data_IF_501876639322
#
_entry.id   IF_501876639322
#
_cell.length_a   1.000
_cell.length_b   1.000
_cell.length_c   1.000
_cell.angle_alpha   90.00
_cell.angle_beta   90.00
_cell.angle_gamma   90.00
#
_symmetry.space_group_name_H-M   'P 1'
#
loop_
_entity.id
_entity.type
_entity.pdbx_description
1 polymer ?
#
# COMPACT_ATOMS: atom_id res chain seq x y z
N UNK A 1 28.16 2.18 -11.90
CA UNK A 1 27.42 3.44 -10.42
C UNK A 1 26.15 2.24 -9.80
N UNK A 2 25.18 2.49 -10.58
CA UNK A 2 24.10 1.61 -10.26
C UNK A 2 24.42 0.08 -9.29
N UNK A 3 25.07 -0.71 -9.80
CA UNK A 3 25.45 -1.69 -9.51
C UNK A 3 26.50 -1.94 -8.41
N UNK A 4 27.17 -0.77 -7.87
CA UNK A 4 28.07 -0.65 -7.00
C UNK A 4 27.16 0.16 -5.74
N UNK A 5 26.06 0.92 -5.94
CA UNK A 5 25.06 1.36 -4.85
C UNK A 5 24.63 -0.11 -4.45
N UNK A 6 23.83 -0.47 -5.12
CA UNK A 6 23.18 -1.76 -4.80
C UNK A 6 23.72 -2.90 -4.09
N UNK A 7 25.25 -2.91 -4.59
CA UNK A 7 25.99 -3.83 -4.05
C UNK A 7 26.00 -3.33 -2.20
N UNK A 8 26.35 -2.07 -2.04
CA UNK A 8 26.44 -1.32 -0.71
C UNK A 8 25.40 -1.69 0.08
N UNK A 9 24.28 -0.91 -0.89
CA UNK A 9 23.31 -0.98 0.01
C UNK A 9 22.81 -2.73 0.60
N UNK A 10 22.52 -3.76 0.09
CA UNK A 10 22.22 -4.84 0.17
C UNK A 10 23.53 -5.68 1.06
N UNK A 11 24.40 -5.11 1.64
CA UNK A 11 25.47 -4.98 2.59
C UNK A 11 24.90 -4.68 3.91
N UNK A 12 24.06 -3.67 4.35
CA UNK A 12 22.71 -3.76 5.30
C UNK A 12 21.56 -3.63 5.31
N UNK A 13 20.65 -5.28 4.92
CA UNK A 13 19.89 -5.62 3.87
C UNK A 13 18.64 -4.51 5.58
N UNK A 14 18.97 -4.87 7.02
CA UNK A 14 18.44 -4.08 7.83
C UNK A 14 18.14 -2.88 7.96
N UNK A 15 19.31 -2.22 7.77
CA UNK A 15 19.27 -0.81 8.00
C UNK A 15 18.27 -0.11 6.21
N UNK A 16 18.33 -0.86 5.15
CA UNK A 16 17.48 -0.50 4.38
C UNK A 16 16.07 -0.62 4.78
N UNK A 17 15.71 -1.66 5.31
CA UNK A 17 14.20 -1.99 5.75
C UNK A 17 13.51 -1.04 7.07
N UNK A 18 14.97 -0.83 8.04
CA UNK A 18 14.07 0.37 9.09
C UNK A 18 14.13 1.80 8.44
N UNK A 19 15.02 2.19 7.13
CA UNK A 19 14.58 3.38 6.24
C UNK A 19 13.06 3.59 5.66
N UNK A 20 13.30 2.82 5.20
CA UNK A 20 11.95 2.62 4.07
C UNK A 20 10.60 2.84 5.20
N UNK A 21 10.50 1.81 6.81
CA UNK A 21 9.50 1.66 7.10
C UNK A 21 9.52 3.20 7.90
N UNK A 22 10.39 3.92 8.62
CA UNK A 22 10.61 4.83 9.09
C UNK A 22 10.21 6.00 8.70
N UNK A 23 10.93 6.48 7.00
CA UNK A 23 10.70 7.48 6.77
C UNK A 23 9.48 7.28 5.35
N UNK A 24 10.14 6.42 4.30
CA UNK A 24 9.38 6.04 3.64
C UNK A 24 7.70 5.95 2.98
N UNK A 25 7.21 4.60 4.24
CA UNK A 25 6.09 4.62 4.27
C UNK A 25 4.94 5.84 5.10
N UNK A 26 5.55 6.48 6.30
CA UNK A 26 4.58 7.70 7.03
C UNK A 26 4.80 9.24 5.88
N UNK A 27 5.91 9.20 4.84
CA UNK A 27 5.72 10.34 4.24
C UNK A 27 4.89 9.92 2.90
N UNK A 28 4.85 8.58 2.20
CA UNK A 28 3.95 8.15 1.07
C UNK A 28 2.28 8.26 1.67
N UNK A 29 2.20 7.77 3.00
CA UNK A 29 0.64 7.90 3.33
C UNK A 29 0.21 9.35 3.94
N UNK A 30 1.25 9.99 3.97
CA UNK A 30 0.75 11.76 4.07
C UNK A 30 0.38 12.35 3.26
N UNK A 31 1.54 12.18 2.04
CA UNK A 31 0.73 12.53 0.55
C UNK A 31 -0.20 12.13 -0.12
N UNK A 32 -0.89 10.58 -0.21
CA UNK A 32 -1.62 10.08 -0.41
C UNK A 32 -2.95 10.47 0.51
N UNK A 33 -2.78 11.01 1.70
CA UNK A 33 -3.67 11.33 2.70
C UNK A 33 -3.86 12.58 2.01
N UNK A 34 -2.90 13.43 1.38
CA UNK A 34 -3.36 15.19 1.11
C UNK A 34 -3.85 14.97 -0.01
N UNK A 35 -3.51 14.11 -1.21
CA UNK A 35 -4.03 13.58 -2.53
C UNK A 35 -5.70 13.25 -2.25
N UNK A 36 -5.91 12.78 -1.55
CA UNK A 36 -7.50 12.02 -1.28
C UNK A 36 -8.15 12.89 -0.67
N UNK A 37 -7.67 13.68 0.47
CA UNK A 37 -8.45 14.55 1.13
C UNK A 37 -8.81 15.16 0.24
N UNK A 38 -7.93 16.38 -0.49
CA UNK A 38 -8.25 17.26 -1.85
C UNK A 38 -9.13 16.75 -2.75
N UNK A 39 -9.23 15.41 -3.04
CA UNK A 39 -10.09 14.83 -4.22
C UNK A 39 -11.57 14.36 -3.37
N UNK A 40 -11.37 14.09 -2.67
CA UNK A 40 -13.01 14.22 -1.12
C UNK A 40 -13.52 15.46 -1.59
N UNK A 41 -13.03 16.50 -0.96
CA UNK A 41 -13.44 18.21 -1.28
C UNK A 41 -14.06 18.29 -2.21
N UNK A 42 -12.92 18.25 -3.85
CA UNK A 42 -12.98 18.74 -5.19
C UNK A 42 -13.50 17.48 -6.04
N UNK A 43 -14.34 16.46 -5.76
CA UNK A 43 -14.30 15.08 -7.08
C UNK A 43 -13.82 15.54 -8.32
N UNK A 44 -13.06 15.34 -8.79
CA UNK A 44 -12.73 14.97 -10.09
C UNK A 44 -13.83 14.74 -11.12
N UNK A 45 -14.58 13.76 -10.72
CA UNK A 45 -15.71 13.46 -11.80
C UNK A 45 -16.95 12.60 -10.57
N UNK A 46 -17.77 11.95 -11.23
CA UNK A 46 -18.57 10.88 -10.84
C UNK A 46 -17.89 9.57 -11.17
N UNK A 47 -18.22 8.41 -9.69
CA UNK A 47 -17.54 7.20 -10.27
C UNK A 47 -17.94 6.60 -11.66
N UNK A 48 -17.28 5.68 -12.28
CA UNK A 48 -17.81 5.32 -13.57
C UNK A 48 -18.31 3.87 -13.25
N UNK A 49 -19.24 3.49 -14.24
CA UNK A 49 -19.92 2.21 -14.49
C UNK A 49 -18.53 0.76 -13.87
N UNK A 50 -18.54 -0.18 -13.15
CA UNK A 50 -17.52 -1.25 -13.06
C UNK A 50 -17.96 -1.99 -14.70
N UNK A 51 -16.28 -1.91 -15.33
CA UNK A 51 -15.70 -2.79 -16.05
C UNK A 51 -16.51 -4.35 -15.50
N UNK A 52 -16.45 -4.53 -17.36
CA UNK A 52 -17.23 -6.08 -17.37
C UNK A 52 -16.29 -7.39 -16.50
N UNK A 53 -15.17 -7.34 -16.18
CA UNK A 53 -14.40 -7.69 -15.04
C UNK A 53 -14.58 -7.82 -13.45
N UNK A 54 -15.45 -6.75 -13.47
CA UNK A 54 -15.83 -6.84 -12.14
C UNK A 54 -16.75 -6.61 -11.57
N UNK A 55 -17.67 -6.66 -12.34
CA UNK A 55 -19.76 -7.12 -12.70
C UNK A 55 -19.87 -8.45 -11.38
N UNK A 56 -19.53 -9.75 -12.17
CA UNK A 56 -19.49 -9.97 -11.68
C UNK A 56 -18.37 -11.23 -10.94
N UNK A 57 -17.17 -10.78 -10.53
CA UNK A 57 -16.16 -10.96 -9.78
C UNK A 57 -15.30 -10.73 -9.57
N UNK A 58 -15.74 -8.77 -9.14
CA UNK A 58 -14.86 -8.33 -8.34
C UNK A 58 -13.97 -8.95 -7.20
N UNK A 59 -14.32 -10.25 -6.53
CA UNK A 59 -13.57 -10.41 -5.37
C UNK A 59 -12.39 -11.22 -5.84
N UNK A 60 -12.75 -12.03 -6.86
CA UNK A 60 -11.78 -12.97 -7.32
C UNK A 60 -10.68 -12.23 -7.94
N UNK A 61 -10.82 -11.51 -8.62
CA UNK A 61 -10.58 -10.38 -9.31
C UNK A 61 -9.36 -9.65 -8.29
N UNK A 62 -10.08 -8.62 -7.65
CA UNK A 62 -9.10 -8.25 -6.57
C UNK A 62 -8.30 -8.97 -5.66
N UNK A 63 -8.57 -10.40 -5.17
CA UNK A 63 -7.85 -11.54 -4.90
C UNK A 63 -6.95 -11.53 -5.59
N UNK A 64 -6.62 -11.94 -7.03
CA UNK A 64 -5.60 -12.07 -7.90
C UNK A 64 -5.06 -10.80 -8.30
N UNK A 65 -5.28 -9.65 -8.42
CA UNK A 65 -4.63 -8.79 -8.39
C UNK A 65 -3.54 -8.22 -7.45
N UNK A 66 -4.05 -8.72 -6.11
CA UNK A 66 -2.87 -8.81 -4.32
C UNK A 66 -2.16 -9.53 -4.84
N UNK A 67 -2.50 -10.90 -5.04
CA UNK A 67 -1.69 -11.74 -5.60
C UNK A 67 -0.49 -11.58 -6.46
N UNK A 68 -0.57 -11.27 -7.54
CA UNK A 68 0.16 -10.45 -8.32
C UNK A 68 0.92 -9.58 -8.09
N UNK A 69 0.70 -8.36 -6.95
CA UNK A 69 1.30 -7.49 -6.36
C UNK A 69 2.81 -8.05 -5.68
N UNK A 70 2.78 -9.25 -5.06
CA UNK A 70 3.38 -10.04 -3.96
C UNK A 70 3.60 -9.74 -2.60
N UNK A 71 2.47 -8.78 -2.33
CA UNK A 71 2.51 -8.79 -1.05
C UNK A 71 1.98 -10.07 -0.13
N UNK A 72 1.49 -10.94 -0.42
CA UNK A 72 1.30 -12.52 -0.48
C UNK A 72 2.38 -12.93 -0.05
N UNK A 73 3.42 -13.08 -0.72
CA UNK A 73 4.76 -13.60 -0.95
C UNK A 73 5.78 -12.83 0.57
N UNK A 74 5.49 -11.48 0.18
CA UNK A 74 6.15 -10.46 1.43
C UNK A 74 6.25 -10.87 2.40
N UNK A 75 4.65 -10.47 2.71
CA UNK A 75 4.09 -11.11 4.56
C UNK A 75 4.34 -12.20 4.95
N UNK A 76 4.64 -13.29 4.52
CA UNK A 76 5.33 -14.11 4.45
C UNK A 76 6.55 -14.00 5.07
N UNK A 77 7.60 -14.06 4.21
CA UNK A 77 8.84 -13.65 4.94
C UNK A 77 9.09 -12.35 6.01
N UNK A 78 8.17 -11.38 5.87
CA UNK A 78 8.40 -10.28 6.69
C UNK A 78 7.23 -10.99 8.10
N UNK A 79 6.48 -11.80 8.34
CA UNK A 79 6.01 -12.44 8.84
C UNK A 79 7.05 -12.96 10.29
N UNK A 80 8.09 -13.27 9.44
CA UNK A 80 9.09 -14.15 10.60
C UNK A 80 9.93 -13.11 11.20
N UNK A 81 9.98 -11.94 10.33
CA UNK A 81 10.82 -10.85 10.86
C UNK A 81 10.06 -10.21 12.15
N UNK A 82 8.99 -9.85 11.98
CA UNK A 82 8.03 -9.42 13.14
C UNK A 82 7.71 -10.34 14.14
N UNK A 83 7.97 -11.65 14.12
CA UNK A 83 8.07 -12.73 15.31
C UNK A 83 9.40 -12.63 16.24
N UNK A 84 10.40 -12.24 15.50
CA UNK A 84 11.59 -12.44 16.10
C UNK A 84 12.01 -11.38 16.62
N UNK A 85 11.51 -9.72 16.10
CA UNK A 85 11.42 -8.58 16.84
C UNK A 85 10.19 -8.80 18.13
N UNK A 86 9.54 -9.77 17.84
CA UNK A 86 8.91 -9.54 19.59
C UNK A 86 9.22 -10.69 20.46
N UNK A 87 9.75 -11.33 19.89
CA UNK A 87 10.83 -12.50 20.87
C UNK A 87 12.10 -11.37 20.96
N UNK A 88 12.63 -10.57 20.37
CA UNK A 88 13.85 -9.91 20.84
C UNK A 88 13.52 -8.69 21.87
N UNK A 89 12.12 -8.10 21.67
CA UNK A 89 11.38 -7.47 22.93
C UNK A 89 11.34 -8.17 24.77
N UNK A 90 12.04 -9.51 24.70
CA UNK A 90 11.95 -10.42 25.38
C UNK A 90 10.71 -11.67 26.13
N UNK A 91 9.74 -11.20 25.39
CA UNK A 91 8.64 -12.50 25.37
C UNK A 91 8.74 -13.83 24.34
N UNK A 92 8.56 -14.47 25.75
CA UNK A 92 9.04 -16.11 25.66
C UNK A 92 8.52 -16.81 24.80
N UNK A 93 6.71 -16.47 25.23
CA UNK A 93 5.59 -17.56 25.58
C UNK A 93 4.82 -17.35 24.42
N UNK A 94 5.06 -18.38 23.36
CA UNK A 94 4.27 -18.75 22.22
C UNK A 94 3.22 -18.19 21.75
N UNK A 95 2.26 -18.44 22.79
CA UNK A 95 0.67 -17.75 23.08
C UNK A 95 0.72 -16.15 22.70
N UNK A 96 0.74 -15.57 24.15
CA UNK A 96 1.50 -14.00 23.68
C UNK A 96 2.14 -13.77 22.93
N UNK A 97 3.50 -14.02 21.92
CA UNK A 97 3.36 -13.95 20.63
C UNK A 97 3.02 -13.88 19.34
N UNK A 98 1.88 -15.20 19.43
CA UNK A 98 0.81 -14.98 18.44
C UNK A 98 -0.39 -13.96 18.82
N UNK A 99 -0.61 -13.27 19.84
CA UNK A 99 -1.56 -13.25 20.29
C UNK A 99 -1.41 -11.60 19.73
N UNK A 100 -0.27 -10.88 19.99
CA UNK A 100 0.87 -10.08 19.47
C UNK A 100 0.80 -9.37 18.38
N UNK A 101 1.45 -10.35 17.21
CA UNK A 101 1.39 -10.48 16.28
C UNK A 101 -0.14 -10.29 15.74
N UNK A 102 -1.26 -10.86 16.12
CA UNK A 102 -2.54 -10.84 15.54
C UNK A 102 -3.08 -9.78 15.32
N UNK A 103 -2.94 -9.31 16.80
CA UNK A 103 -3.40 -7.91 17.18
C UNK A 103 -2.65 -6.64 16.48
N UNK A 104 -1.43 -6.71 15.87
CA UNK A 104 -0.77 -5.95 15.43
C UNK A 104 -1.12 -5.78 13.99
N UNK A 105 -1.13 -6.70 13.15
CA UNK A 105 -1.54 -7.46 11.97
C UNK A 105 -3.06 -6.92 11.81
N UNK A 106 -3.48 -6.84 12.39
CA UNK A 106 -5.22 -6.52 12.40
C UNK A 106 -5.41 -5.06 12.32
N UNK A 107 -4.66 -4.28 13.25
CA UNK A 107 -4.25 -2.54 13.42
C UNK A 107 -3.25 -2.65 11.83
N UNK A 108 -2.48 -3.21 11.39
CA UNK A 108 -2.18 -2.80 9.62
C UNK A 108 -2.87 -3.07 9.04
N UNK A 109 -3.80 -4.35 8.55
CA UNK A 109 -4.80 -4.18 7.87
C UNK A 109 -5.82 -3.42 7.77
N UNK A 110 -6.36 -2.71 8.79
CA UNK A 110 -7.38 -1.27 8.89
C UNK A 110 -6.97 -0.44 8.48
N UNK A 111 -5.46 -0.23 8.37
CA UNK A 111 -4.60 1.12 7.91
C UNK A 111 -5.09 1.10 6.66
N UNK A 112 -4.13 0.22 6.00
CA UNK A 112 -3.85 -0.72 4.65
C UNK A 112 -5.23 -0.86 4.08
N UNK A 113 -6.50 -1.39 4.67
CA UNK A 113 -7.75 -0.92 3.93
C UNK A 113 -8.23 0.33 3.84
N UNK A 114 -8.30 1.07 4.58
CA UNK A 114 -8.45 2.94 4.67
C UNK A 114 -7.70 3.29 3.08
N UNK A 115 -6.66 2.78 3.36
CA UNK A 115 -5.77 3.31 1.88
C UNK A 115 -5.87 3.19 0.87
N UNK A 116 -6.67 1.65 0.90
CA UNK A 116 -6.95 0.87 -0.51
C UNK A 116 -8.08 1.50 -1.13
N UNK A 117 -9.37 1.47 -0.06
CA UNK A 117 -10.59 2.11 -0.50
C UNK A 117 -10.36 3.32 -0.95
N UNK A 118 -9.53 4.87 -0.28
CA UNK A 118 -9.49 5.85 -1.01
C UNK A 118 -8.68 6.02 -2.07
N UNK A 119 -8.07 4.79 -2.62
CA UNK A 119 -7.29 5.24 -3.95
C UNK A 119 -8.38 4.76 -4.77
N UNK A 120 -8.89 3.35 -4.46
CA UNK A 120 -10.58 2.29 -5.51
C UNK A 120 -11.20 3.75 -5.54
N UNK A 121 -11.88 4.56 -4.47
CA UNK A 121 -12.32 5.94 -4.98
C UNK A 121 -11.88 6.95 -5.51
N UNK A 122 -10.58 6.93 -5.50
CA UNK A 122 -9.80 8.01 -6.79
C UNK A 122 -9.93 7.66 -7.78
N UNK A 123 -9.75 6.15 -8.31
CA UNK A 123 -9.42 5.64 -9.45
C UNK A 123 -10.90 5.48 -9.97
N UNK A 124 -12.07 5.01 -9.50
CA UNK A 124 -13.57 5.34 -9.73
C UNK A 124 -13.95 6.75 -10.28
N UNK A 125 -13.21 8.18 -9.70
CA UNK A 125 -13.58 9.17 -10.24
C UNK A 125 -12.50 9.64 -11.19
N UNK A 126 -11.41 9.49 -11.13
CA UNK A 126 -10.44 10.07 -12.21
C UNK A 126 -10.58 9.66 -13.24
N UNK A 127 -12.04 8.27 -13.90
CA UNK A 127 -12.18 8.00 -15.57
C UNK A 127 -12.24 9.54 -16.33
N UNK A 128 -12.75 10.32 -15.90
CA UNK A 128 -12.87 11.33 -16.24
C UNK A 128 -11.67 11.72 -17.35
N UNK A 129 -10.58 11.72 -16.68
CA UNK A 129 -9.26 12.34 -17.19
C UNK A 129 -8.78 11.35 -18.06
N UNK A 130 -9.29 10.05 -18.25
CA UNK A 130 -9.03 8.90 -19.46
C UNK A 130 -8.53 7.81 -18.36
N UNK A 131 -9.29 6.39 -19.67
CA UNK A 131 -8.04 5.33 -18.93
C UNK A 131 -6.74 5.08 -18.86
N UNK A 132 -5.89 5.08 -18.05
CA UNK A 132 -4.46 4.57 -17.78
C UNK A 132 -3.98 3.36 -17.55
N UNK A 133 -2.92 3.49 -18.33
CA UNK A 133 -2.27 1.65 -18.09
C UNK A 133 -1.90 1.00 -16.61
N UNK A 134 -1.76 2.34 -15.72
CA UNK A 134 -1.11 2.04 -14.79
C UNK A 134 -1.87 3.04 -13.42
N UNK A 135 -2.04 2.56 -11.65
CA UNK A 135 -2.16 3.43 -11.57
C UNK A 135 -1.69 4.54 -10.68
N UNK A 136 -0.17 4.72 -11.07
CA UNK A 136 0.51 5.65 -11.07
C UNK A 136 0.78 6.88 -11.95
N UNK A 137 0.09 6.52 -12.90
CA UNK A 137 -0.24 7.26 -14.08
C UNK A 137 -1.76 7.98 -13.76
N UNK A 138 -2.66 7.28 -12.87
CA UNK A 138 -3.57 7.63 -12.53
C UNK A 138 -3.40 8.77 -11.64
N UNK A 139 -3.07 8.65 -10.74
CA UNK A 139 -2.54 9.56 -9.42
C UNK A 139 -1.90 10.72 -9.81
N UNK A 140 -1.27 10.36 -11.18
CA UNK A 140 -0.39 11.47 -12.00
C UNK A 140 -1.01 12.67 -12.55
N UNK A 141 -2.02 11.95 -13.28
CA UNK A 141 -3.19 12.78 -14.09
C UNK A 141 -3.93 13.66 -12.56
N UNK A 142 -4.51 12.96 -11.87
CA UNK A 142 -5.08 13.58 -10.27
C UNK A 142 -4.41 14.31 -9.91
N UNK A 143 -3.50 14.24 -9.95
CA UNK A 143 -2.32 15.77 -9.35
C UNK A 143 -2.24 16.68 -10.29
N UNK A 144 -1.88 16.68 -11.31
CA UNK A 144 -1.70 17.14 -12.29
C UNK A 144 -3.26 18.38 -12.58
N UNK A 145 -4.53 17.66 -12.26
CA UNK A 145 -5.95 18.26 -11.98
C UNK A 145 -6.41 19.05 -11.25
N UNK A 146 -5.26 18.27 -9.86
CA UNK A 146 -5.78 18.77 -8.34
C UNK A 146 -5.38 20.24 -8.52
N UNK A 147 -3.90 19.98 -8.50
CA UNK A 147 -2.77 20.58 -7.77
C UNK A 147 -1.22 21.64 -9.30
N UNK A 148 -2.21 20.95 -10.55
CA UNK A 148 -1.63 21.75 -11.72
C UNK A 148 -2.23 22.69 -11.96
N UNK A 149 -1.28 24.43 -11.95
CA UNK A 149 -1.77 25.09 -12.46
C UNK A 149 -1.97 25.01 -14.14
#
# INVERSE_FOLDING_TARGET
VFFGITWYLSLNPSKLVDWFGKFLTPLLVLIVAVIVGKAIIDPIGEPAAPLAAYKENAFFGGFIQGYLTMDAISALVFGIVVVQVIRSKGIKESSQIAKITVVSGIIAVLGLTLIYLSLAYLGSTSTSLGISENGGLILTNVVNELYGT
#
